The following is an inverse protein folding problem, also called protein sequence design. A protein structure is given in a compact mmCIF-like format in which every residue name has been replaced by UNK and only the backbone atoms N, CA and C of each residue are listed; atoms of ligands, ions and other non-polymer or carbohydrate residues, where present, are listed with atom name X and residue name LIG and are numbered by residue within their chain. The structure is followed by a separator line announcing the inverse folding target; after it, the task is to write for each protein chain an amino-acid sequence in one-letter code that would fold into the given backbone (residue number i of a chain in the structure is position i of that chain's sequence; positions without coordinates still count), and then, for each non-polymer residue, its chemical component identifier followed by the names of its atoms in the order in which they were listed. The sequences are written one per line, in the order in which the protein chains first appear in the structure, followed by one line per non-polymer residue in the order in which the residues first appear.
data_IF_906722866738
#
_entry.id   IF_906722866738
#
_cell.length_a   1.000
_cell.length_b   1.000
_cell.length_c   1.000
_cell.angle_alpha   90.00
_cell.angle_beta   90.00
_cell.angle_gamma   90.00
#
_symmetry.space_group_name_H-M   'P 1'
#
loop_
_entity.id
_entity.type
_entity.pdbx_description
1 polymer ?
#
# COMPACT_ATOMS: atom_id res chain seq x y z
N UNK A 1 -24.38 -60.78 -34.55
CA UNK A 1 -23.20 -61.65 -34.77
C UNK A 1 -22.31 -60.06 -35.19
N UNK A 2 -21.68 -59.00 -34.75
CA UNK A 2 -20.69 -58.77 -33.85
C UNK A 2 -19.60 -58.31 -35.08
N UNK A 3 -18.98 -57.21 -35.02
CA UNK A 3 -18.68 -56.23 -33.62
C UNK A 3 -17.91 -55.23 -34.40
N UNK A 4 -17.93 -53.64 -33.81
CA UNK A 4 -17.66 -52.72 -34.72
C UNK A 4 -17.18 -52.10 -33.07
N UNK A 5 -15.70 -52.48 -32.85
CA UNK A 5 -15.29 -51.53 -31.51
C UNK A 5 -15.06 -50.17 -31.96
N UNK A 6 -15.79 -48.93 -31.82
CA UNK A 6 -15.93 -47.81 -31.67
C UNK A 6 -15.03 -47.34 -30.34
N UNK A 7 -13.82 -47.07 -30.46
CA UNK A 7 -12.48 -46.52 -29.76
C UNK A 7 -13.24 -45.06 -29.24
N UNK A 8 -13.79 -45.08 -28.22
CA UNK A 8 -13.85 -44.13 -27.51
C UNK A 8 -12.31 -42.63 -27.56
N UNK A 9 -12.37 -41.99 -28.37
CA UNK A 9 -10.97 -41.23 -28.05
C UNK A 9 -11.84 -39.60 -27.37
N UNK A 10 -11.94 -40.25 -25.92
CA UNK A 10 -11.85 -39.15 -24.88
C UNK A 10 -10.46 -37.69 -25.44
N UNK A 11 -11.62 -36.46 -25.46
CA UNK A 11 -10.59 -35.38 -25.85
C UNK A 11 -9.91 -35.07 -24.28
N UNK A 12 -8.95 -35.59 -24.11
CA UNK A 12 -8.37 -34.73 -22.68
C UNK A 12 -8.30 -33.49 -22.62
N UNK A 13 -9.10 -32.74 -21.55
CA UNK A 13 -9.41 -31.35 -21.29
C UNK A 13 -8.09 -31.23 -20.47
N UNK A 14 -6.90 -30.40 -21.19
CA UNK A 14 -6.06 -30.00 -21.34
C UNK A 14 -5.97 -28.94 -19.79
N UNK A 15 -6.11 -29.47 -18.95
CA UNK A 15 -5.57 -28.61 -17.45
C UNK A 15 -5.14 -27.40 -17.89
N UNK A 16 -5.95 -26.35 -18.00
CA UNK A 16 -5.47 -25.17 -18.44
C UNK A 16 -4.97 -24.19 -16.33
N UNK A 17 -3.64 -24.10 -16.68
CA UNK A 17 -2.56 -23.51 -15.79
C UNK A 17 -3.27 -22.42 -14.94
N UNK A 18 -3.32 -22.36 -13.72
CA UNK A 18 -4.36 -21.40 -12.48
C UNK A 18 -3.38 -20.36 -13.30
N UNK A 19 -4.51 -18.81 -14.22
CA UNK A 19 -4.06 -17.70 -14.86
C UNK A 19 -3.95 -16.87 -13.38
N UNK A 20 -2.88 -16.14 -13.93
CA UNK A 20 -2.35 -15.32 -12.17
C UNK A 20 -4.00 -14.41 -12.12
N UNK A 21 -4.32 -13.82 -10.69
CA UNK A 21 -4.99 -12.86 -10.57
C UNK A 21 -5.57 -11.62 -11.66
N UNK A 22 -3.66 -11.19 -11.67
CA UNK A 22 -3.74 -9.79 -12.61
C UNK A 22 -3.50 -9.61 -14.00
N UNK A 23 -4.13 -11.55 -14.36
CA UNK A 23 -4.03 -11.41 -15.85
C UNK A 23 -5.87 -11.30 -16.01
N UNK A 24 -6.46 -12.14 -15.18
CA UNK A 24 -7.66 -11.98 -15.50
C UNK A 24 -8.37 -10.77 -14.93
N UNK A 25 -7.73 -9.85 -14.19
CA UNK A 25 -8.33 -8.57 -13.72
C UNK A 25 -8.45 -7.52 -14.73
N UNK A 26 -7.22 -7.78 -15.95
CA UNK A 26 -6.68 -6.86 -16.99
C UNK A 26 -7.63 -7.19 -17.68
N UNK A 27 -8.17 -8.85 -18.39
CA UNK A 27 -8.76 -9.00 -19.38
C UNK A 27 -10.49 -9.06 -19.49
N UNK A 28 -11.26 -8.93 -18.32
CA UNK A 28 -12.61 -9.35 -17.55
C UNK A 28 -13.32 -7.43 -17.44
N UNK A 29 -13.94 -7.68 -17.79
CA UNK A 29 -15.03 -5.96 -17.90
C UNK A 29 -15.82 -5.99 -16.21
N UNK A 30 -15.13 -5.87 -14.76
CA UNK A 30 -15.51 -6.11 -13.94
C UNK A 30 -16.70 -4.94 -13.36
N UNK A 31 -17.72 -5.17 -14.09
CA UNK A 31 -18.90 -4.05 -14.02
C UNK A 31 -20.39 -4.51 -12.96
N UNK A 32 -20.73 -4.25 -11.92
CA UNK A 32 -22.08 -4.61 -12.00
C UNK A 32 -22.89 -4.37 -12.65
N UNK A 33 -23.91 -5.14 -12.79
CA UNK A 33 -25.10 -5.05 -14.00
C UNK A 33 -26.32 -5.26 -13.21
N UNK A 34 -27.49 -4.45 -13.99
CA UNK A 34 -28.47 -4.49 -13.73
C UNK A 34 -29.22 -5.68 -13.73
N UNK A 35 -29.99 -6.01 -12.72
CA UNK A 35 -30.89 -7.33 -12.59
C UNK A 35 -32.05 -7.15 -11.68
N UNK A 36 -33.31 -7.99 -12.17
CA UNK A 36 -34.65 -7.74 -11.80
C UNK A 36 -34.49 -9.00 -10.13
N UNK A 37 -33.50 -9.55 -10.51
CA UNK A 37 -33.66 -11.01 -9.07
C UNK A 37 -32.39 -10.53 -8.54
N UNK A 38 -31.88 -11.46 -7.45
CA UNK A 38 -31.08 -11.37 -6.41
C UNK A 38 -30.19 -12.28 -7.10
N UNK A 39 -29.00 -11.90 -8.20
CA UNK A 39 -28.31 -12.70 -8.74
C UNK A 39 -26.76 -13.10 -7.41
N UNK A 40 -26.80 -14.48 -7.65
CA UNK A 40 -25.91 -14.96 -6.73
C UNK A 40 -24.30 -14.73 -7.72
N UNK A 41 -23.83 -13.71 -7.69
CA UNK A 41 -22.49 -13.57 -7.97
C UNK A 41 -21.16 -13.44 -7.54
N UNK A 42 -19.87 -14.25 -7.69
CA UNK A 42 -18.53 -14.62 -7.16
C UNK A 42 -17.57 -13.38 -7.80
N UNK A 43 -17.66 -12.39 -6.58
CA UNK A 43 -16.83 -11.39 -6.36
C UNK A 43 -15.28 -11.12 -6.07
N UNK A 44 -15.01 -12.33 -5.77
CA UNK A 44 -13.69 -12.86 -5.09
C UNK A 44 -12.50 -12.24 -5.40
N UNK A 45 -12.59 -12.12 -7.02
CA UNK A 45 -11.10 -12.10 -8.45
C UNK A 45 -11.78 -10.85 -8.62
N UNK A 46 -12.46 -9.87 -8.19
CA UNK A 46 -12.64 -8.34 -8.40
C UNK A 46 -11.91 -7.74 -8.09
N UNK A 47 -11.54 -6.65 -8.87
CA UNK A 47 -9.97 -5.72 -8.26
C UNK A 47 -10.73 -4.64 -7.28
N UNK A 48 -9.61 -4.47 -6.68
CA UNK A 48 -9.51 -3.29 -5.61
C UNK A 48 -10.93 -3.18 -4.97
N UNK A 49 -11.53 -2.00 -5.08
CA UNK A 49 -12.85 -1.97 -4.04
C UNK A 49 -13.85 -2.88 -4.58
N UNK A 50 -13.85 -3.06 -5.94
CA UNK A 50 -14.98 -4.24 -6.22
C UNK A 50 -15.27 -5.59 -5.71
N UNK A 51 -13.77 -6.25 -5.11
CA UNK A 51 -13.32 -7.38 -4.10
C UNK A 51 -14.19 -7.60 -3.21
N UNK A 52 -15.30 -8.96 -3.42
CA UNK A 52 -16.06 -9.19 -2.07
C UNK A 52 -17.82 -8.21 -2.58
N UNK A 53 -17.54 -7.37 -3.40
CA UNK A 53 -19.06 -6.80 -3.78
C UNK A 53 -20.19 -7.69 -3.36
N UNK A 54 -20.38 -8.72 -3.50
CA UNK A 54 -21.32 -9.83 -3.26
C UNK A 54 -21.46 -9.58 -1.75
N UNK A 55 -20.78 -9.20 -1.09
CA UNK A 55 -21.00 -9.14 0.62
C UNK A 55 -21.58 -8.18 0.98
N UNK A 56 -22.10 -7.03 -0.06
CA UNK A 56 -22.86 -6.08 0.70
C UNK A 56 -24.27 -5.99 0.65
N UNK A 57 -24.79 -5.58 1.81
CA UNK A 57 -26.15 -5.51 1.75
C UNK A 57 -26.92 -4.77 0.81
N UNK A 58 -27.61 -5.16 -0.29
CA UNK A 58 -28.67 -4.66 -1.57
C UNK A 58 -30.12 -4.05 -1.07
N UNK A 59 -30.22 -3.03 -1.22
CA UNK A 59 -30.90 -1.84 -1.72
C UNK A 59 -31.76 -2.18 -2.59
N UNK A 60 -31.20 -1.54 -3.88
CA UNK A 60 -31.94 -2.09 -5.19
C UNK A 60 -31.04 -2.70 -5.81
N UNK A 61 -31.44 -3.78 -6.98
CA UNK A 61 -30.93 -4.46 -7.79
C UNK A 61 -31.17 -3.84 -9.28
N UNK A 62 -32.19 -2.75 -9.31
CA UNK A 62 -32.15 -2.30 -10.63
C UNK A 62 -31.85 -0.82 -10.35
N UNK A 63 -30.78 0.03 -11.89
CA UNK A 63 -29.94 0.64 -12.10
C UNK A 63 -30.45 0.95 -13.40
N UNK A 64 -29.95 2.39 -14.25
CA UNK A 64 -29.83 2.82 -15.39
C UNK A 64 -28.74 3.18 -15.37
N UNK A 65 -27.62 2.26 -16.46
CA UNK A 65 -25.84 2.11 -15.86
C UNK A 65 -25.81 3.57 -17.26
N UNK A 66 -25.16 4.74 -17.03
CA UNK A 66 -24.46 5.75 -17.60
C UNK A 66 -23.57 5.44 -18.40
N UNK A 67 -23.01 5.70 -19.57
CA UNK A 67 -21.64 5.47 -20.20
C UNK A 67 -20.96 6.15 -19.71
N UNK A 68 -20.54 6.69 -18.82
CA UNK A 68 -19.57 7.33 -18.45
C UNK A 68 -18.90 7.18 -17.59
N UNK A 69 -17.41 7.33 -17.39
CA UNK A 69 -16.42 7.03 -16.14
C UNK A 69 -15.81 5.89 -16.64
N UNK A 70 -15.11 4.89 -15.76
CA UNK A 70 -14.68 3.72 -15.78
C UNK A 70 -13.96 2.97 -14.95
N UNK A 71 -13.61 2.01 -14.65
CA UNK A 71 -13.72 0.61 -13.58
C UNK A 71 -11.85 1.60 -13.17
N UNK A 72 -11.13 1.63 -12.23
CA UNK A 72 -9.84 2.29 -12.11
C UNK A 72 -8.77 1.37 -13.04
N UNK A 73 -9.15 0.03 -13.13
CA UNK A 73 -8.19 -0.95 -13.75
C UNK A 73 -8.05 -0.56 -15.27
N UNK A 74 -9.39 -0.01 -15.93
CA UNK A 74 -9.63 0.33 -17.51
C UNK A 74 -9.66 1.84 -17.74
N UNK A 75 -9.32 2.78 -16.82
CA UNK A 75 -8.72 3.61 -17.23
C UNK A 75 -8.06 4.20 -18.38
N UNK A 76 -8.46 5.42 -19.37
CA UNK A 76 -7.05 5.85 -20.20
C UNK A 76 -5.90 6.18 -19.79
N UNK A 77 -4.96 5.77 -20.04
CA UNK A 77 -3.52 6.34 -19.86
C UNK A 77 -3.42 7.59 -18.74
N UNK A 78 -3.96 8.87 -19.65
CA UNK A 78 -4.28 9.79 -19.44
C UNK A 78 -4.77 9.97 -17.56
N UNK A 79 -5.67 9.40 -17.68
CA UNK A 79 -6.43 9.58 -16.25
C UNK A 79 -6.37 8.97 -15.27
N UNK A 80 -5.58 7.61 -15.91
CA UNK A 80 -5.09 6.23 -15.01
C UNK A 80 -4.31 7.17 -14.21
N UNK A 81 -2.94 7.60 -14.74
CA UNK A 81 -1.44 8.76 -14.55
C UNK A 81 -1.82 9.57 -13.48
N UNK A 82 -3.22 10.51 -14.03
CA UNK A 82 -3.80 11.53 -13.26
C UNK A 82 -4.76 11.11 -12.07
N UNK A 83 -5.11 9.54 -11.69
CA UNK A 83 -5.84 9.27 -10.56
C UNK A 83 -4.62 8.22 -9.76
N UNK A 84 -3.43 8.51 -10.25
CA UNK A 84 -2.33 7.21 -9.84
C UNK A 84 -1.89 8.24 -8.37
N UNK A 85 -0.89 6.86 -8.04
CA UNK A 85 -0.12 7.15 -6.82
C UNK A 85 0.99 6.07 -7.31
N UNK A 86 2.51 6.33 -6.74
CA UNK A 86 3.25 5.09 -6.83
C UNK A 86 3.71 5.23 -5.35
N UNK A 87 3.91 4.00 -4.91
CA UNK A 87 5.03 3.58 -3.79
C UNK A 87 5.84 3.64 -4.01
N UNK A 88 7.02 4.56 -4.19
CA UNK A 88 8.14 4.95 -4.27
C UNK A 88 9.06 4.76 -3.05
N UNK A 89 10.02 3.68 -3.58
CA UNK A 89 11.14 3.44 -2.41
C UNK A 89 12.61 4.39 -2.15
N UNK A 90 12.10 5.44 -1.27
CA UNK A 90 13.05 6.97 -1.52
C UNK A 90 14.38 6.60 -1.48
N UNK A 91 15.32 6.84 -2.22
CA UNK A 91 16.56 6.66 -1.95
C UNK A 91 17.10 7.68 -0.77
N UNK A 92 18.61 7.04 -0.20
CA UNK A 92 19.09 8.25 0.70
C UNK A 92 19.56 9.19 -0.03
N UNK A 93 19.92 10.37 0.73
CA UNK A 93 20.17 11.69 0.20
C UNK A 93 19.52 12.81 0.11
N UNK A 94 18.53 13.04 -0.96
CA UNK A 94 17.68 13.61 -1.16
C UNK A 94 16.24 13.70 -0.34
N UNK A 95 15.96 15.04 -0.04
CA UNK A 95 14.84 15.29 0.82
C UNK A 95 13.67 15.11 0.12
N UNK A 96 12.52 14.79 1.05
CA UNK A 96 11.34 13.71 0.26
C UNK A 96 10.32 15.19 -1.00
N UNK A 97 10.84 16.50 -0.83
CA UNK A 97 10.45 17.35 -1.94
C UNK A 97 10.62 16.94 -3.00
N UNK A 98 12.32 17.15 -2.99
CA UNK A 98 12.87 17.24 -4.40
C UNK A 98 12.96 15.80 -5.05
N UNK A 99 12.81 14.74 -4.52
CA UNK A 99 12.48 12.96 -4.66
C UNK A 99 11.02 13.34 -5.70
N UNK A 100 9.81 14.11 -5.23
CA UNK A 100 8.29 14.47 -5.19
C UNK A 100 8.38 15.78 -6.55
N UNK A 101 9.39 16.54 -6.81
CA UNK A 101 9.55 17.50 -8.10
C UNK A 101 10.47 16.55 -8.94
N UNK A 102 11.37 15.63 -8.58
CA UNK A 102 12.02 14.93 -10.11
C UNK A 102 10.42 14.06 -10.68
N UNK A 103 9.98 13.31 -9.52
CA UNK A 103 8.49 12.40 -10.24
C UNK A 103 7.50 13.64 -11.38
N UNK A 104 7.19 15.00 -10.69
CA UNK A 104 6.83 15.53 -11.42
C UNK A 104 7.05 15.90 -12.47
N UNK A 105 8.34 16.18 -12.49
CA UNK A 105 9.08 16.63 -13.93
C UNK A 105 9.34 15.17 -15.38
N UNK A 106 9.58 13.68 -14.19
CA UNK A 106 9.75 12.77 -15.45
C UNK A 106 8.83 12.88 -15.87
N UNK A 107 7.41 12.18 -14.97
CA UNK A 107 5.94 12.30 -15.96
C UNK A 107 4.81 13.70 -16.66
N UNK A 108 5.55 14.83 -16.06
CA UNK A 108 5.40 15.87 -17.04
C UNK A 108 3.93 16.65 -16.12
N UNK A 109 3.68 16.19 -15.28
CA UNK A 109 2.44 16.29 -14.55
C UNK A 109 2.40 18.06 -13.91
N UNK A 110 1.45 18.62 -13.64
CA UNK A 110 1.00 19.51 -12.90
C UNK A 110 1.12 19.52 -11.61
N UNK A 111 0.42 18.64 -10.35
CA UNK A 111 0.56 18.18 -9.39
C UNK A 111 1.09 17.51 -8.67
N UNK A 112 1.64 17.12 -7.81
CA UNK A 112 2.28 16.15 -7.01
C UNK A 112 2.14 16.29 -5.25
N UNK A 113 1.59 15.01 -4.66
CA UNK A 113 2.32 15.81 -3.14
C UNK A 113 2.67 13.76 -2.34
N UNK A 114 2.95 14.04 -1.61
CA UNK A 114 3.62 12.87 -0.62
C UNK A 114 3.00 12.63 0.63
N UNK A 115 3.41 10.81 1.23
CA UNK A 115 2.34 10.72 2.22
C UNK A 115 3.13 11.13 3.47
N UNK A 116 4.18 12.16 3.67
CA UNK A 116 4.81 12.55 4.48
C UNK A 116 6.09 12.82 4.42
N UNK A 117 6.85 13.59 5.44
CA UNK A 117 8.65 13.93 4.95
C UNK A 117 9.42 13.13 5.50
N UNK A 118 9.98 11.85 4.89
CA UNK A 118 11.41 11.86 5.21
C UNK A 118 12.17 12.35 5.20
N UNK A 119 13.22 12.14 6.27
CA UNK A 119 14.47 12.82 6.60
C UNK A 119 15.44 12.29 5.21
N UNK A 120 16.47 13.22 4.98
CA UNK A 120 17.54 12.76 3.75
C UNK A 120 17.56 11.62 3.74
N UNK A 121 18.16 11.44 5.34
CA UNK A 121 19.08 10.05 5.44
C UNK A 121 18.16 8.92 5.40
N UNK A 122 16.77 9.12 5.56
CA UNK A 122 15.53 7.61 5.33
C UNK A 122 15.16 7.17 4.23
N UNK A 123 15.08 6.18 3.96
CA UNK A 123 14.96 5.17 2.97
C UNK A 123 13.45 4.52 3.08
N UNK A 124 13.12 4.20 1.81
CA UNK A 124 11.73 3.42 1.44
C UNK A 124 10.46 4.43 1.44
N UNK A 125 9.05 3.52 1.88
CA UNK A 125 8.03 3.83 1.30
C UNK A 125 7.89 5.39 1.23
N UNK A 126 7.26 5.79 0.41
CA UNK A 126 7.53 7.64 0.04
C UNK A 126 5.76 7.01 -1.14
N UNK A 127 5.12 7.25 -0.44
CA UNK A 127 3.21 7.18 -1.48
C UNK A 127 3.70 8.52 -2.07
N UNK A 128 3.87 8.40 -3.42
CA UNK A 128 3.87 10.00 -4.16
C UNK A 128 2.32 9.77 -4.95
N UNK A 129 1.83 10.79 -4.37
CA UNK A 129 0.23 10.93 -5.02
C UNK A 129 0.42 11.94 -6.56
N UNK A 130 -0.33 11.52 -7.49
CA UNK A 130 -0.20 12.60 -8.99
C UNK A 130 -1.73 13.27 -8.91
N UNK A 131 -1.72 14.42 -9.35
CA UNK A 131 -2.86 15.20 -9.68
C UNK A 131 -4.25 14.72 -8.85
N UNK A 132 -5.18 14.07 -9.37
CA UNK A 132 -6.48 13.83 -8.64
C UNK A 132 -6.25 13.37 -7.02
N UNK A 133 -5.42 12.62 -7.20
CA UNK A 133 -4.86 11.47 -6.08
C UNK A 133 -4.21 12.52 -5.04
N UNK A 134 -3.94 13.73 -5.39
CA UNK A 134 -3.32 14.59 -3.91
C UNK A 134 -4.34 14.89 -3.20
N UNK A 135 -5.16 14.89 -2.98
CA UNK A 135 -6.24 14.98 -2.12
C UNK A 135 -6.39 13.97 -0.84
N UNK A 136 -5.94 12.93 -1.39
CA UNK A 136 -5.68 11.97 -0.35
C UNK A 136 -4.07 11.77 0.61
N UNK A 137 -3.23 13.01 0.16
CA UNK A 137 -2.16 13.39 0.86
C UNK A 137 -2.31 13.43 2.20
N UNK A 138 -3.06 14.08 2.75
CA UNK A 138 -3.69 14.57 4.32
C UNK A 138 -4.07 13.41 4.93
N UNK A 139 -4.56 12.46 4.33
CA UNK A 139 -5.03 11.24 5.34
C UNK A 139 -3.66 10.35 5.16
N UNK A 140 -2.65 10.20 4.10
CA UNK A 140 -1.58 9.49 3.84
C UNK A 140 -0.29 10.04 4.82
N UNK A 141 -0.89 11.24 5.67
CA UNK A 141 0.52 11.94 6.30
C UNK A 141 -0.28 11.45 7.68
N UNK A 142 -1.33 11.40 7.84
CA UNK A 142 -2.01 11.19 9.24
C UNK A 142 -1.74 9.21 9.62
N UNK A 143 -1.74 8.31 8.67
CA UNK A 143 -2.02 7.41 8.87
C UNK A 143 -0.75 7.02 9.59
N UNK A 144 -0.75 5.68 10.46
CA UNK A 144 0.43 5.19 10.88
C UNK A 144 1.49 4.90 9.94
N UNK A 145 2.79 4.86 11.01
CA UNK A 145 4.21 4.66 10.15
C UNK A 145 4.89 3.59 10.78
N UNK A 146 5.59 3.04 10.10
CA UNK A 146 6.41 1.44 10.86
C UNK A 146 7.83 2.05 10.35
N UNK A 147 8.63 1.94 11.05
CA UNK A 147 10.56 1.86 10.49
C UNK A 147 11.01 0.43 11.09
N UNK A 148 12.35 0.28 10.18
CA UNK A 148 13.45 -0.24 10.68
C UNK A 148 14.65 0.69 11.19
N UNK A 149 14.90 0.64 12.36
CA UNK A 149 15.98 1.64 12.90
C UNK A 149 17.25 1.21 13.58
N UNK A 150 18.19 1.47 13.38
CA UNK A 150 19.47 1.32 13.87
C UNK A 150 19.91 2.04 14.50
N UNK A 151 20.09 1.93 16.10
CA UNK A 151 19.98 3.35 17.30
C UNK A 151 21.88 2.51 17.44
N UNK A 152 22.62 3.84 18.15
CA UNK A 152 23.64 3.45 19.19
C UNK A 152 23.71 3.89 20.19
N UNK A 153 24.19 2.84 21.09
CA UNK A 153 24.38 3.49 22.43
C UNK A 153 25.67 4.34 22.57
N UNK A 154 25.83 5.37 23.42
CA UNK A 154 27.26 6.06 23.37
C UNK A 154 28.20 5.17 24.33
N UNK A 155 27.66 3.93 25.75
CA UNK A 155 28.14 3.41 26.27
C UNK A 155 27.67 1.90 26.26
N UNK A 156 28.75 0.97 26.85
CA UNK A 156 28.51 -0.48 26.51
C UNK A 156 27.15 -0.26 27.79
N UNK A 157 26.29 -1.47 28.10
CA UNK A 157 25.43 -1.76 28.61
C UNK A 157 25.86 -3.45 29.32
N UNK A 158 25.53 -3.26 30.34
CA UNK A 158 25.92 -4.16 31.63
C UNK A 158 25.12 -5.68 30.85
N UNK A 159 23.94 -6.08 29.97
CA UNK A 159 23.65 -6.84 29.83
C UNK A 159 21.85 -6.37 28.18
N UNK A 160 22.16 -7.37 27.42
CA UNK A 160 21.03 -7.12 26.31
C UNK A 160 20.03 -7.12 26.52
N UNK A 161 19.21 -7.27 27.89
CA UNK A 161 17.88 -7.78 28.82
C UNK A 161 17.88 -5.86 29.12
N UNK A 162 18.56 -5.12 29.26
CA UNK A 162 18.32 -3.70 29.87
C UNK A 162 17.95 -3.26 28.92
N UNK A 163 18.38 -3.55 27.10
CA UNK A 163 18.28 -2.82 26.33
C UNK A 163 16.82 -3.23 25.55
N UNK A 164 16.39 -4.02 26.02
CA UNK A 164 15.05 -4.84 25.74
C UNK A 164 13.66 -4.28 26.60
N UNK A 165 14.33 -4.66 27.75
CA UNK A 165 13.24 -3.18 28.92
C UNK A 165 13.58 -1.90 28.77
N UNK A 166 14.67 -1.42 28.33
CA UNK A 166 14.33 0.30 27.70
C UNK A 166 13.46 0.64 26.67
N UNK A 167 13.43 -0.13 25.42
CA UNK A 167 12.75 -0.31 24.28
C UNK A 167 11.31 -0.14 24.99
N UNK A 168 10.33 -1.54 25.69
CA UNK A 168 9.40 -1.73 26.26
C UNK A 168 8.54 -0.53 27.16
N UNK A 169 9.71 -0.17 27.98
CA UNK A 169 9.18 1.31 28.48
C UNK A 169 9.07 2.95 27.47
N UNK A 170 9.23 2.45 26.21
CA UNK A 170 9.52 3.51 25.48
C UNK A 170 7.64 2.76 24.30
N UNK A 171 6.82 1.89 24.77
CA UNK A 171 5.90 1.52 24.23
C UNK A 171 5.04 2.52 24.53
N UNK A 172 3.70 2.64 24.39
CA UNK A 172 2.70 3.75 24.46
C UNK A 172 2.49 5.05 24.43
N UNK A 173 1.99 6.01 25.33
CA UNK A 173 1.79 7.42 24.99
C UNK A 173 2.73 7.93 25.43
N UNK A 174 3.80 9.00 24.49
CA UNK A 174 5.12 9.24 24.58
C UNK A 174 5.10 10.70 24.45
N UNK A 175 5.49 11.58 25.91
CA UNK A 175 6.01 13.29 24.89
C UNK A 175 7.40 13.19 24.46
N UNK A 176 7.13 13.39 23.39
CA UNK A 176 7.77 13.96 22.67
C UNK A 176 7.68 15.68 22.08
N UNK A 177 8.97 16.12 22.02
CA UNK A 177 9.48 17.90 21.35
C UNK A 177 9.69 17.62 20.31
N UNK A 178 9.48 17.97 19.31
CA UNK A 178 10.64 18.25 17.63
C UNK A 178 11.63 18.53 17.81
N UNK A 179 12.21 17.72 17.27
CA UNK A 179 13.98 18.38 16.48
C UNK A 179 14.46 19.76 16.95
N UNK A 180 15.43 19.99 16.42
CA UNK A 180 15.73 21.60 16.24
C UNK A 180 15.43 22.12 14.73
N UNK A 181 16.01 21.28 13.86
CA UNK A 181 15.44 20.77 12.67
C UNK A 181 14.09 20.13 12.40
N UNK A 182 12.96 20.84 11.91
CA UNK A 182 11.82 20.55 11.90
C UNK A 182 10.86 21.12 11.14
N UNK A 183 9.78 20.71 10.45
CA UNK A 183 9.05 21.58 9.47
C UNK A 183 8.07 21.53 10.27
N UNK A 184 7.61 21.68 11.56
CA UNK A 184 6.36 22.09 12.87
C UNK A 184 6.88 22.86 13.73
N UNK A 185 6.05 23.35 14.34
CA UNK A 185 6.19 24.26 15.80
C UNK A 185 7.09 23.42 16.90
N UNK A 186 7.81 23.89 17.53
CA UNK A 186 8.49 22.99 18.54
C UNK A 186 8.29 22.92 20.18
N UNK A 187 7.10 22.35 19.98
CA UNK A 187 6.42 22.39 21.06
C UNK A 187 6.05 20.83 22.19
N UNK A 188 6.07 20.53 23.27
CA UNK A 188 6.07 19.32 23.56
C UNK A 188 4.34 18.85 23.47
N UNK A 189 4.33 17.29 22.19
CA UNK A 189 2.92 16.78 22.37
C UNK A 189 3.36 15.52 22.23
N UNK A 190 2.22 14.58 22.59
CA UNK A 190 1.90 13.29 22.88
C UNK A 190 1.88 12.37 21.82
N UNK A 191 2.79 11.24 21.53
CA UNK A 191 2.78 10.51 20.34
C UNK A 191 3.14 8.92 20.76
N UNK A 192 2.05 8.36 20.08
CA UNK A 192 1.76 6.40 20.39
C UNK A 192 2.68 5.57 19.93
N UNK A 193 3.81 5.08 20.49
CA UNK A 193 4.64 4.17 19.93
C UNK A 193 3.68 2.70 20.17
N UNK A 194 3.34 2.02 18.88
CA UNK A 194 2.35 1.16 19.56
C UNK A 194 2.92 -0.26 19.59
N UNK A 195 3.71 -0.50 19.14
CA UNK A 195 4.76 -1.66 18.90
C UNK A 195 6.21 -1.54 18.76
N UNK A 196 7.10 -1.93 19.16
CA UNK A 196 8.38 -1.96 18.91
C UNK A 196 9.57 -3.50 19.47
N UNK A 197 10.15 -4.17 18.37
CA UNK A 197 10.38 -5.07 18.29
C UNK A 197 12.16 -5.14 17.82
N UNK A 198 13.33 -5.62 18.71
CA UNK A 198 14.70 -5.95 18.84
C UNK A 198 14.71 -6.90 17.99
N UNK A 199 15.48 -6.50 16.74
CA UNK A 199 16.27 -7.63 15.89
C UNK A 199 17.15 -8.18 16.22
N UNK A 200 18.12 -7.13 16.23
CA UNK A 200 19.56 -7.25 16.45
C UNK A 200 20.17 -6.46 17.28
N UNK A 201 21.00 -6.99 18.32
CA UNK A 201 22.49 -5.96 19.11
C UNK A 201 23.95 -6.36 18.76
N UNK A 202 24.71 -5.82 18.84
CA UNK A 202 26.19 -5.86 18.65
C UNK A 202 26.48 -5.32 19.83
N UNK A 203 27.07 -5.94 21.18
CA UNK A 203 28.02 -5.51 22.16
C UNK A 203 28.88 -5.08 21.74
N UNK A 204 29.72 -4.89 21.07
CA UNK A 204 30.84 -4.40 20.33
C UNK A 204 30.78 -3.27 19.86
N UNK A 205 29.77 -2.73 19.25
CA UNK A 205 29.62 -1.73 18.80
C UNK A 205 28.76 -0.83 19.58
N UNK A 206 28.18 -1.45 20.28
CA UNK A 206 26.55 -1.27 21.13
C UNK A 206 25.33 -0.37 20.05
N UNK A 207 25.40 -1.02 19.08
CA UNK A 207 24.64 -0.75 17.91
C UNK A 207 23.08 -1.97 18.03
N UNK A 208 22.37 -1.70 17.94
CA UNK A 208 20.90 -2.11 18.22
C UNK A 208 20.13 -2.12 16.53
N UNK A 209 19.42 -3.16 16.33
CA UNK A 209 18.61 -2.57 15.07
C UNK A 209 17.06 -3.19 15.38
N UNK A 210 15.92 -2.55 14.99
CA UNK A 210 14.74 -2.56 15.57
C UNK A 210 13.89 -1.89 14.99
#
# INVERSE_FOLDING_TARGET
MENNEELHKEKKKKKMKPEKISEIQQQSNFAVQPSEKLVKLDTSQWPLLLKYFDRLNVRTNHYVPIPCGSSPLKRELTDYVKSGYINLDKPSNPSSHEVVAWVKRILKVEKTGHSGTLDPKTTGCLIVCIERTTRLAKSQQAAGKEYVTVFKLHSAVDSVKKVVQGLEKLKGALFQRPPLISAVKRQLRVRTVYDSKLFDYDESRNMGKL
#
